data_IF_781742124232
#
_entry.id   IF_781742124232
#
_cell.length_a   1.000
_cell.length_b   1.000
_cell.length_c   1.000
_cell.angle_alpha   90.00
_cell.angle_beta   90.00
_cell.angle_gamma   90.00
#
_symmetry.space_group_name_H-M   'P 1'
#
loop_
_entity.id
_entity.type
_entity.pdbx_description
1 polymer ?
#
# COMPACT_ATOMS: atom_id res chain seq x y z
N UNK A 1 -2.33 -26.09 3.23
CA UNK A 1 -2.15 -24.84 2.75
C UNK A 1 -3.13 -23.69 2.48
N UNK A 2 -2.97 -22.44 2.10
CA UNK A 2 -3.66 -21.09 2.51
C UNK A 2 -3.77 -20.68 0.91
N UNK A 3 -5.13 -19.64 0.55
CA UNK A 3 -4.83 -18.69 -0.08
C UNK A 3 -5.66 -17.15 0.21
N UNK A 4 -5.25 -16.31 -0.07
CA UNK A 4 -5.11 -14.81 0.03
C UNK A 4 -6.04 -14.87 -0.88
N UNK A 5 -7.34 -14.19 -0.82
CA UNK A 5 -8.46 -13.79 -1.54
C UNK A 5 -8.62 -12.73 -1.90
N UNK A 6 -8.64 -11.49 -2.45
CA UNK A 6 -8.93 -10.28 -2.70
C UNK A 6 -10.46 -10.45 -2.96
N UNK A 7 -11.76 -9.83 -2.22
CA UNK A 7 -12.89 -9.86 -2.02
C UNK A 7 -13.69 -8.57 -3.11
N UNK A 8 -12.91 -7.33 -2.94
CA UNK A 8 -13.24 -6.37 -4.01
C UNK A 8 -12.78 -6.11 -5.19
N UNK A 9 -13.07 -5.16 -6.07
CA UNK A 9 -11.95 -4.74 -6.89
C UNK A 9 -10.85 -3.94 -6.69
N UNK A 10 -9.60 -3.76 -6.61
CA UNK A 10 -8.91 -2.79 -6.42
C UNK A 10 -7.42 -2.86 -6.99
N UNK A 11 -6.85 -1.88 -6.26
CA UNK A 11 -5.52 -2.04 -6.68
C UNK A 11 -4.78 -3.13 -5.74
N UNK A 12 -3.89 -4.43 -6.28
CA UNK A 12 -3.17 -5.01 -4.51
C UNK A 12 -1.98 -4.05 -4.29
N UNK A 13 -2.11 -4.09 -3.20
CA UNK A 13 -0.29 -3.33 -2.57
C UNK A 13 -0.19 -4.15 -1.45
N UNK A 14 1.05 -4.27 -0.88
CA UNK A 14 1.69 -4.84 0.09
C UNK A 14 1.89 -6.24 0.17
N UNK A 15 2.18 -6.74 -1.23
CA UNK A 15 2.84 -8.49 -1.77
C UNK A 15 3.98 -8.35 -1.08
N UNK A 16 5.02 -7.34 -1.39
CA UNK A 16 6.53 -8.03 -0.87
C UNK A 16 6.43 -7.44 0.45
N UNK A 17 5.71 -6.89 1.12
CA UNK A 17 5.45 -7.07 2.96
C UNK A 17 5.08 -7.76 3.20
N UNK A 18 4.23 -8.50 2.63
CA UNK A 18 3.82 -9.85 3.20
C UNK A 18 4.70 -10.95 3.03
N UNK A 19 4.95 -10.84 1.93
CA UNK A 19 5.87 -12.03 1.47
C UNK A 19 7.42 -11.79 2.84
N UNK A 20 7.86 -10.73 3.33
CA UNK A 20 8.81 -10.81 4.44
C UNK A 20 7.83 -11.06 5.59
N UNK A 21 6.74 -10.60 6.07
CA UNK A 21 5.73 -10.89 7.27
C UNK A 21 5.88 -12.73 7.11
N UNK A 22 5.38 -12.97 6.15
CA UNK A 22 5.50 -14.24 5.94
C UNK A 22 6.84 -15.11 6.06
N UNK A 23 7.33 -14.96 5.60
CA UNK A 23 9.21 -15.42 5.60
C UNK A 23 9.88 -15.23 7.46
N UNK A 24 9.64 -13.99 7.52
CA UNK A 24 9.78 -14.21 8.88
C UNK A 24 9.24 -15.17 10.16
N UNK A 25 7.75 -15.42 9.75
CA UNK A 25 6.69 -16.47 10.50
C UNK A 25 7.30 -17.87 9.87
N UNK A 26 8.51 -18.36 8.87
CA UNK A 26 8.93 -19.32 8.66
C UNK A 26 8.37 -19.78 7.38
N UNK A 27 7.27 -18.92 6.69
CA UNK A 27 6.24 -19.49 5.84
C UNK A 27 6.84 -19.31 4.56
N UNK A 28 6.91 -20.15 3.43
CA UNK A 28 7.03 -19.82 1.91
C UNK A 28 5.91 -19.53 0.92
N UNK A 29 6.34 -18.50 0.66
CA UNK A 29 4.77 -18.19 -0.28
C UNK A 29 5.28 -18.21 -2.12
N UNK A 30 4.20 -18.37 -2.33
CA UNK A 30 4.21 -17.71 -3.75
C UNK A 30 3.32 -17.04 -3.73
N UNK A 31 3.75 -15.99 -4.65
CA UNK A 31 2.69 -14.76 -5.38
C UNK A 31 1.82 -14.72 -6.72
N UNK A 32 0.75 -14.70 -7.16
CA UNK A 32 -0.21 -14.62 -8.23
C UNK A 32 -0.11 -13.92 -8.73
N UNK A 33 -0.23 -12.26 -8.16
CA UNK A 33 -0.25 -11.21 -9.03
C UNK A 33 0.68 -10.33 -8.28
N UNK A 34 1.08 -9.18 -9.16
CA UNK A 34 2.09 -8.35 -8.36
C UNK A 34 1.64 -6.79 -7.76
N UNK A 35 2.60 -6.31 -7.39
CA UNK A 35 1.98 -5.06 -6.19
C UNK A 35 1.50 -4.13 -8.15
N UNK A 36 0.75 -2.86 -7.37
CA UNK A 36 0.44 -2.56 -8.56
C UNK A 36 -0.79 -3.06 -9.31
N UNK A 37 -1.03 -3.91 -9.23
CA UNK A 37 -1.73 -4.94 -10.29
C UNK A 37 -3.47 -4.12 -9.75
N UNK A 38 -4.07 -4.00 -11.01
CA UNK A 38 -5.74 -4.32 -10.62
C UNK A 38 -6.35 -5.50 -10.72
N UNK A 39 -7.38 -5.87 -9.52
CA UNK A 39 -7.53 -7.13 -9.56
C UNK A 39 -9.23 -7.21 -9.29
N UNK A 40 -10.17 -8.47 -9.39
CA UNK A 40 -11.31 -8.44 -9.01
C UNK A 40 -11.37 -9.27 -8.24
N UNK A 41 -12.76 -9.31 -7.32
CA UNK A 41 -13.47 -10.11 -6.69
C UNK A 41 -12.70 -11.40 -6.80
N UNK A 42 -13.12 -12.40 -5.98
CA UNK A 42 -12.05 -13.89 -6.33
C UNK A 42 -10.72 -14.55 -6.23
N UNK A 43 -10.14 -13.08 -7.01
CA UNK A 43 -8.84 -13.15 -7.45
C UNK A 43 -7.86 -13.86 -6.04
N UNK A 44 -7.03 -14.70 -6.13
CA UNK A 44 -5.98 -15.44 -5.27
C UNK A 44 -5.20 -14.54 -5.95
N UNK A 45 -4.05 -13.96 -4.72
CA UNK A 45 -2.95 -13.20 -4.65
C UNK A 45 -1.73 -13.53 -3.96
N UNK A 46 -1.98 -14.54 -3.02
CA UNK A 46 -0.92 -15.23 -1.94
C UNK A 46 -1.67 -16.48 -2.26
N UNK A 47 -0.54 -17.37 -2.38
CA UNK A 47 -0.61 -18.83 -2.04
C UNK A 47 0.55 -19.00 -0.84
N UNK A 48 0.09 -20.02 0.54
CA UNK A 48 1.33 -20.44 1.20
C UNK A 48 1.05 -21.91 1.51
N UNK A 49 1.96 -22.66 1.65
CA UNK A 49 2.27 -24.01 2.14
C UNK A 49 3.00 -24.36 3.45
N UNK A 50 2.79 -24.23 4.31
CA UNK A 50 3.11 -24.29 5.94
C UNK A 50 1.86 -24.88 7.29
N UNK A 51 2.89 -25.72 8.25
CA UNK A 51 1.91 -25.64 9.13
C UNK A 51 1.05 -25.00 9.34
N UNK A 52 -0.39 -24.81 9.84
CA UNK A 52 -1.92 -24.41 10.19
C UNK A 52 -1.13 -23.41 11.21
N UNK A 53 -0.49 -23.91 12.56
CA UNK A 53 -0.23 -22.85 13.40
C UNK A 53 0.62 -21.82 13.41
N UNK A 54 1.38 -21.83 12.16
CA UNK A 54 2.04 -20.37 11.69
C UNK A 54 1.50 -19.61 11.39
N UNK A 55 0.22 -20.29 9.95
CA UNK A 55 -0.24 -19.31 9.42
C UNK A 55 -1.23 -18.71 10.03
N UNK A 56 -1.84 -19.23 11.35
CA UNK A 56 -2.89 -18.58 11.81
C UNK A 56 -2.49 -17.74 13.14
N UNK A 57 -1.20 -17.57 13.59
CA UNK A 57 -0.43 -16.89 14.28
C UNK A 57 -0.43 -15.57 13.45
N UNK A 58 -0.12 -15.67 11.33
CA UNK A 58 -0.13 -14.35 11.19
C UNK A 58 -0.78 -13.46 10.62
N UNK A 59 -1.78 -14.36 10.27
CA UNK A 59 -3.28 -14.38 9.28
C UNK A 59 -3.53 -12.66 9.02
N UNK A 60 -3.99 -12.72 10.85
CA UNK A 60 -5.01 -11.11 11.21
C UNK A 60 -4.05 -10.13 10.94
N UNK A 61 -2.49 -9.99 10.90
CA UNK A 61 -1.32 -8.98 10.50
C UNK A 61 -1.68 -8.83 9.21
N UNK A 62 -1.07 -9.97 8.09
CA UNK A 62 -0.92 -10.31 7.02
C UNK A 62 -2.20 -9.40 6.40
N UNK A 63 -3.42 -9.99 6.94
CA UNK A 63 -4.50 -9.30 6.20
C UNK A 63 -4.90 -8.19 6.18
N UNK A 64 -4.53 -7.06 7.64
CA UNK A 64 -4.82 -5.89 7.40
C UNK A 64 -3.69 -4.95 7.22
N UNK A 65 -2.49 -5.77 6.59
CA UNK A 65 -1.65 -5.02 6.29
C UNK A 65 -1.74 -4.86 4.70
N UNK A 66 -2.45 -5.71 4.21
CA UNK A 66 -2.31 -6.22 3.03
C UNK A 66 -4.00 -5.37 2.27
N UNK A 67 -4.62 -5.22 3.45
CA UNK A 67 -6.42 -4.53 3.10
C UNK A 67 -5.73 -2.88 3.17
N UNK A 68 -5.30 -2.27 4.47
CA UNK A 68 -4.79 -1.18 4.32
C UNK A 68 -4.20 -0.22 2.88
N UNK A 69 -2.85 -1.40 3.07
CA UNK A 69 -2.30 -0.30 1.61
C UNK A 69 -3.06 -0.96 0.20
N UNK A 70 -3.84 -1.90 -0.26
CA UNK A 70 -4.58 -1.67 -1.29
C UNK A 70 -5.80 -0.72 -1.00
N UNK A 71 -6.38 -0.58 0.15
CA UNK A 71 -7.14 0.59 -0.18
C UNK A 71 -6.55 1.82 -0.14
N UNK A 72 -5.22 2.12 0.59
CA UNK A 72 -4.78 3.31 -0.08
C UNK A 72 -3.95 3.47 -1.43
N UNK A 73 -3.67 2.39 -1.91
CA UNK A 73 -3.68 2.33 -3.55
C UNK A 73 -4.37 2.58 -4.65
N UNK A 74 -5.54 1.75 -3.96
CA UNK A 74 -6.85 1.79 -5.03
C UNK A 74 -7.68 3.41 -4.76
N UNK A 75 -7.63 4.55 -3.66
CA UNK A 75 -8.05 5.28 -3.76
C UNK A 75 -7.05 6.51 -4.28
N UNK A 76 -5.98 5.93 -4.25
CA UNK A 76 -5.19 6.82 -5.15
C UNK A 76 -5.04 6.77 -6.43
N UNK A 77 -5.31 5.57 -7.55
CA UNK A 77 -5.64 4.89 -8.51
C UNK A 77 -6.75 5.99 -8.73
N UNK A 78 -7.94 5.63 -8.06
CA UNK A 78 -8.98 6.48 -8.51
C UNK A 78 -9.08 8.13 -8.67
N UNK A 79 -8.42 8.48 -7.79
CA UNK A 79 -7.72 9.78 -7.87
C UNK A 79 -6.67 10.52 -8.79
N UNK A 80 -5.60 9.44 -9.80
CA UNK A 80 -5.27 9.72 -10.85
C UNK A 80 -6.14 9.32 -11.82
N UNK A 81 -6.63 8.75 -11.79
CA UNK A 81 -7.15 8.39 -13.11
C UNK A 81 -8.46 9.34 -13.56
N UNK A 82 -8.70 10.09 -11.83
CA UNK A 82 -10.08 11.68 -12.70
C UNK A 82 -8.83 12.59 -13.12
N UNK A 83 -7.54 13.09 -12.21
CA UNK A 83 -6.81 13.97 -13.21
C UNK A 83 -6.61 13.56 -14.40
N UNK A 84 -5.93 12.52 -14.90
CA UNK A 84 -5.64 12.27 -16.02
C UNK A 84 -6.62 12.56 -17.25
N UNK A 85 -7.75 12.64 -16.57
CA UNK A 85 -9.35 13.15 -17.66
C UNK A 85 -8.44 14.79 -17.75
N UNK A 86 -7.76 15.42 -16.91
CA UNK A 86 -8.09 17.07 -17.12
C UNK A 86 -6.89 16.92 -18.98
N UNK A 87 -6.73 18.35 -19.15
CA UNK A 87 -6.24 18.48 -20.34
C UNK A 87 -4.78 19.01 -20.13
N UNK A 88 -4.43 18.89 -18.91
CA UNK A 88 -3.41 19.35 -18.00
C UNK A 88 -2.19 18.00 -17.57
N UNK A 89 -1.02 18.29 -17.41
CA UNK A 89 -0.21 17.22 -16.99
C UNK A 89 -0.55 17.45 -15.32
N UNK A 90 -1.28 17.00 -14.95
CA UNK A 90 -1.35 17.18 -13.30
C UNK A 90 -0.65 15.69 -12.72
N UNK A 91 0.12 15.83 -11.47
CA UNK A 91 0.13 14.94 -10.55
C UNK A 91 -0.29 15.23 -9.15
N UNK A 92 -1.12 13.98 -8.83
CA UNK A 92 -1.98 13.80 -7.45
C UNK A 92 -0.81 13.48 -6.29
N UNK A 93 -0.42 14.17 -5.65
CA UNK A 93 0.57 14.07 -4.46
C UNK A 93 -0.16 13.80 -2.53
N UNK A 94 0.53 12.81 -1.99
CA UNK A 94 -0.23 12.35 -0.97
C UNK A 94 0.72 13.40 0.19
N UNK A 95 0.07 13.22 1.61
CA UNK A 95 0.95 14.13 2.25
C UNK A 95 1.27 13.84 3.83
N UNK A 96 2.00 14.53 4.56
CA UNK A 96 2.69 13.80 5.58
C UNK A 96 1.87 13.17 6.76
N UNK A 97 0.58 13.59 6.74
CA UNK A 97 -0.66 13.37 7.53
C UNK A 97 -0.78 11.54 7.64
N UNK A 98 -0.27 10.86 7.52
CA UNK A 98 0.48 9.17 7.95
C UNK A 98 -0.24 8.48 9.22
N UNK A 99 -1.15 7.61 8.86
CA UNK A 99 -1.03 6.87 10.44
C UNK A 99 0.54 6.58 11.33
N UNK A 100 0.42 6.88 12.20
CA UNK A 100 1.57 6.64 13.22
C UNK A 100 2.51 5.21 13.32
N UNK A 101 3.79 5.42 12.69
CA UNK A 101 4.08 4.21 12.76
C UNK A 101 3.69 3.37 11.66
N UNK A 102 2.59 3.73 10.41
CA UNK A 102 2.69 3.08 9.10
C UNK A 102 2.90 3.90 7.93
N UNK A 103 3.62 4.94 8.03
CA UNK A 103 4.43 6.22 6.91
C UNK A 103 4.65 5.42 6.02
N UNK A 104 5.59 3.97 5.92
CA UNK A 104 6.29 3.34 5.51
C UNK A 104 5.23 2.61 4.10
N UNK A 105 4.20 2.42 4.55
CA UNK A 105 3.36 1.43 4.00
C UNK A 105 2.84 2.05 3.17
N UNK A 106 1.65 3.16 3.47
CA UNK A 106 0.97 4.40 3.50
C UNK A 106 1.66 4.79 2.10
N UNK A 107 2.86 5.09 2.10
CA UNK A 107 3.53 6.12 0.90
C UNK A 107 4.22 4.96 0.25
N UNK A 108 4.27 3.88 0.41
CA UNK A 108 4.31 2.77 -0.68
C UNK A 108 3.53 2.61 -1.60
N UNK A 109 2.32 2.55 -0.64
CA UNK A 109 0.93 2.28 -1.41
C UNK A 109 0.51 3.43 -2.58
N UNK A 110 0.73 4.42 -1.86
CA UNK A 110 0.50 5.71 -2.59
C UNK A 110 1.27 5.75 -3.68
N UNK A 111 2.53 5.35 -3.90
CA UNK A 111 3.45 4.97 -4.95
C UNK A 111 3.23 3.81 -6.21
N UNK A 112 2.43 2.76 -5.59
CA UNK A 112 1.72 1.43 -5.89
C UNK A 112 0.24 2.12 -6.81
N UNK A 113 -0.06 3.20 -6.37
CA UNK A 113 -1.71 3.29 -6.98
C UNK A 113 -1.26 4.06 -8.10
N UNK A 114 0.01 4.54 -8.27
CA UNK A 114 0.81 5.67 -9.46
C UNK A 114 0.76 6.99 -9.37
N UNK A 115 0.45 7.34 -7.64
CA UNK A 115 0.13 9.02 -6.63
C UNK A 115 1.65 9.36 -6.42
N UNK A 116 2.18 10.56 -6.25
CA UNK A 116 3.46 11.35 -5.61
C UNK A 116 3.63 10.86 -4.36
N UNK A 117 4.91 10.35 -4.24
CA UNK A 117 5.16 10.53 -2.21
C UNK A 117 4.78 11.77 -1.43
N UNK A 118 5.11 12.64 -2.28
CA UNK A 118 5.74 13.84 -1.68
C UNK A 118 7.12 13.69 -0.89
N UNK A 119 7.83 14.70 -0.32
CA UNK A 119 8.35 14.12 1.11
C UNK A 119 7.87 13.36 2.44
N UNK A 120 8.80 12.34 2.60
CA UNK A 120 8.36 12.07 3.25
C UNK A 120 8.33 11.68 4.86
N UNK A 121 9.55 12.89 5.12
CA UNK A 121 10.02 13.19 6.15
C UNK A 121 10.30 15.09 6.40
N UNK A 122 10.69 15.69 7.43
CA UNK A 122 11.01 17.31 7.79
C UNK A 122 12.37 17.49 6.81
N UNK A 123 13.08 16.67 6.95
CA UNK A 123 14.26 16.92 6.24
C UNK A 123 14.93 16.23 5.18
N UNK A 124 13.73 15.86 4.69
CA UNK A 124 13.68 15.51 3.07
C UNK A 124 13.84 16.43 2.06
N UNK A 125 12.93 17.91 2.62
CA UNK A 125 12.12 19.15 1.77
C UNK A 125 11.70 20.23 2.92
N UNK A 126 12.32 21.22 2.75
CA UNK A 126 11.76 21.98 3.41
C UNK A 126 10.35 23.03 2.81
N UNK A 127 9.88 22.84 3.87
CA UNK A 127 8.23 23.70 3.08
C UNK A 127 7.89 24.83 4.32
N UNK A 128 8.28 25.86 3.33
CA UNK A 128 8.15 27.12 4.64
C UNK A 128 6.00 27.32 4.25
N UNK A 129 5.80 27.90 5.58
CA UNK A 129 4.52 27.88 5.50
C UNK A 129 4.07 29.53 6.45
N UNK A 130 3.44 29.54 6.11
CA UNK A 130 2.79 31.20 7.35
C UNK A 130 3.31 30.80 8.60
N UNK A 131 2.94 30.10 9.19
CA UNK A 131 3.94 29.78 10.74
C UNK A 131 5.10 30.16 10.89
N UNK A 132 6.10 29.86 9.81
CA UNK A 132 7.78 30.37 9.70
C UNK A 132 7.78 31.98 9.41
N UNK A 133 6.87 32.27 8.84
CA UNK A 133 7.00 33.84 8.35
C UNK A 133 6.70 34.44 9.79
N UNK A 134 6.30 33.57 10.31
CA UNK A 134 5.14 34.57 11.58
C UNK A 134 6.81 35.31 12.92
N UNK A 135 7.57 34.59 12.65
CA UNK A 135 8.78 33.66 13.37
C UNK A 135 10.09 34.91 13.20
N UNK A 136 9.70 35.59 11.87
CA UNK A 136 10.75 36.15 11.05
C UNK A 136 10.53 37.94 11.11
#
# INVERSE_FOLDING_TARGET
>A
TGYVVCKETGVIAGIREAKVLLRISGCKTTRTVRDGEIVKPGTRILYTSVPAHNLLMVERVLLNLLSHMSGVATATQELVQLAEKSDGHVRIACTRKTLPGLRYFEKRAVELGGGDTHRLRLDDMVLIKDNHLVIT
#
